data_IF_596322194915
#
_entry.id   IF_596322194915
#
_cell.length_a   1.000
_cell.length_b   1.000
_cell.length_c   1.000
_cell.angle_alpha   90.00
_cell.angle_beta   90.00
_cell.angle_gamma   90.00
#
_symmetry.space_group_name_H-M   'P 1'
#
loop_
_entity.id
_entity.type
_entity.pdbx_description
1 polymer ?
#
# COMPACT_ATOMS: atom_id res chain seq x y z
N UNK A 1 -33.12 -2.85 37.37
CA UNK A 1 -32.06 -3.55 38.04
C UNK A 1 -31.43 -4.39 37.25
N UNK A 2 -30.13 -3.69 36.74
CA UNK A 2 -28.91 -3.24 37.63
C UNK A 2 -28.19 -2.71 36.39
N UNK A 3 -27.62 -1.37 36.36
CA UNK A 3 -26.23 -1.45 36.29
C UNK A 3 -25.50 -0.39 34.16
N UNK A 4 -26.38 0.64 34.43
CA UNK A 4 -26.01 0.84 33.16
C UNK A 4 -24.76 1.34 33.38
N UNK A 5 -23.33 0.58 32.79
CA UNK A 5 -21.80 1.32 33.34
C UNK A 5 -21.66 2.41 32.10
N UNK A 6 -21.80 3.33 32.57
CA UNK A 6 -21.81 4.49 31.93
C UNK A 6 -20.42 5.14 32.19
N UNK A 7 -19.27 4.54 31.62
CA UNK A 7 -17.65 5.13 31.28
C UNK A 7 -17.92 6.45 31.33
N UNK A 8 -17.56 7.38 32.13
CA UNK A 8 -16.93 8.59 32.26
C UNK A 8 -16.20 8.62 31.58
N UNK A 9 -16.23 9.04 30.85
CA UNK A 9 -14.67 9.40 30.11
C UNK A 9 -14.21 10.69 30.21
N UNK A 10 -13.16 10.41 30.49
CA UNK A 10 -12.20 11.78 31.44
C UNK A 10 -12.38 13.18 30.24
N UNK A 11 -13.31 14.13 30.54
CA UNK A 11 -13.49 15.36 30.59
C UNK A 11 -11.94 16.60 30.74
N UNK A 12 -11.06 16.10 29.61
CA UNK A 12 -9.95 16.94 29.41
C UNK A 12 -10.78 18.24 29.61
N UNK A 13 -10.59 19.33 29.77
CA UNK A 13 -10.66 20.84 29.09
C UNK A 13 -9.92 20.95 27.85
N UNK A 14 -10.43 20.35 27.01
CA UNK A 14 -9.55 20.32 25.59
C UNK A 14 -9.89 21.68 24.65
N UNK A 15 -9.38 23.08 25.14
CA UNK A 15 -9.20 24.12 24.81
C UNK A 15 -8.38 24.13 23.81
N UNK A 16 -8.62 22.91 22.52
CA UNK A 16 -7.92 23.02 21.57
C UNK A 16 -8.25 23.93 20.54
N UNK A 17 -7.57 24.65 20.22
CA UNK A 17 -7.56 25.93 19.30
C UNK A 17 -7.56 25.25 17.72
N UNK A 18 -7.53 24.12 17.75
CA UNK A 18 -7.50 23.43 16.26
C UNK A 18 -8.71 22.76 16.33
N UNK A 19 -10.11 22.22 15.67
CA UNK A 19 -10.67 21.58 15.30
C UNK A 19 -9.76 20.55 13.89
N UNK A 20 -9.59 19.49 14.81
CA UNK A 20 -9.55 18.16 12.70
C UNK A 20 -10.46 18.04 12.64
N UNK A 21 -10.89 18.50 10.96
CA UNK A 21 -11.85 17.85 10.45
C UNK A 21 -11.27 16.57 10.07
N UNK A 22 -12.17 15.88 10.48
CA UNK A 22 -11.66 13.86 9.44
C UNK A 22 -12.05 13.78 8.18
N UNK A 23 -11.09 13.92 7.53
CA UNK A 23 -11.40 13.31 6.35
C UNK A 23 -12.44 11.97 6.07
N UNK A 24 -13.51 11.78 5.35
CA UNK A 24 -14.64 10.87 5.66
C UNK A 24 -13.95 9.49 5.00
N UNK A 25 -12.75 9.18 4.62
CA UNK A 25 -12.18 8.14 4.49
C UNK A 25 -11.95 7.32 5.63
N UNK A 26 -12.62 5.99 5.86
CA UNK A 26 -12.58 5.44 6.96
C UNK A 26 -11.57 3.93 6.32
N UNK A 27 -10.05 3.96 7.41
CA UNK A 27 -9.52 3.01 6.22
C UNK A 27 -10.62 1.57 6.49
N UNK A 28 -10.80 0.78 5.80
CA UNK A 28 -11.23 -0.17 5.39
C UNK A 28 -10.43 -1.29 4.80
N UNK A 29 -10.10 -2.72 5.36
CA UNK A 29 -9.28 -3.78 5.37
C UNK A 29 -9.76 -4.18 4.06
N UNK A 30 -8.77 -3.97 2.94
CA UNK A 30 -8.96 -4.49 1.32
C UNK A 30 -9.28 -6.29 1.57
N UNK A 31 -9.16 -7.02 2.40
CA UNK A 31 -9.17 -8.15 2.57
C UNK A 31 -10.92 -8.60 2.79
N UNK A 32 -11.46 -7.84 3.61
CA UNK A 32 -12.76 -7.99 3.87
C UNK A 32 -13.97 -7.48 2.92
N UNK A 33 -13.35 -6.69 1.90
CA UNK A 33 -13.90 -6.43 0.78
C UNK A 33 -13.58 -7.57 -0.28
N UNK A 34 -12.54 -7.90 -0.44
CA UNK A 34 -12.32 -8.71 -1.42
C UNK A 34 -12.78 -9.87 -1.16
N UNK A 35 -13.35 -10.49 0.22
CA UNK A 35 -13.56 -11.76 0.85
C UNK A 35 -15.36 -11.93 0.78
N UNK A 36 -16.03 -10.90 0.77
CA UNK A 36 -17.11 -10.37 0.52
C UNK A 36 -17.27 -10.47 -1.36
N UNK A 37 -16.89 -9.94 -1.79
CA UNK A 37 -16.91 -9.98 -3.52
C UNK A 37 -16.48 -11.57 -3.55
N UNK A 38 -15.80 -12.32 -2.77
CA UNK A 38 -15.53 -13.75 -3.54
C UNK A 38 -15.97 -14.52 -3.24
N UNK A 39 -17.38 -14.28 -2.29
CA UNK A 39 -18.82 -15.15 -1.19
C UNK A 39 -19.32 -15.10 -2.65
N UNK A 40 -19.34 -14.00 -3.09
CA UNK A 40 -20.33 -13.31 -3.90
C UNK A 40 -20.12 -14.18 -5.83
N UNK A 41 -18.97 -14.35 -5.77
CA UNK A 41 -18.50 -15.14 -6.99
C UNK A 41 -18.72 -16.33 -7.09
N UNK A 42 -19.13 -17.09 -8.58
CA UNK A 42 -19.89 -17.53 -9.45
C UNK A 42 -19.09 -18.56 -9.49
N UNK A 43 -19.69 -20.09 -9.19
CA UNK A 43 -19.13 -21.64 -9.78
C UNK A 43 -18.07 -21.59 -10.74
N UNK A 44 -18.45 -21.22 -11.53
CA UNK A 44 -17.08 -20.76 -12.74
C UNK A 44 -16.07 -20.35 -12.31
N UNK A 45 -16.15 -18.98 -11.42
CA UNK A 45 -15.17 -17.95 -10.92
C UNK A 45 -14.00 -18.91 -10.07
N UNK A 46 -14.75 -19.49 -9.01
CA UNK A 46 -13.73 -20.67 -8.40
C UNK A 46 -13.39 -21.36 -9.00
N UNK A 47 -13.63 -22.01 -10.17
CA UNK A 47 -13.14 -23.23 -10.45
C UNK A 47 -12.30 -22.57 -11.53
N UNK A 48 -12.29 -21.81 -12.17
CA UNK A 48 -11.18 -20.59 -12.98
C UNK A 48 -9.85 -20.60 -11.77
N UNK A 49 -10.08 -19.48 -10.71
CA UNK A 49 -9.05 -19.63 -9.74
C UNK A 49 -8.32 -20.64 -9.30
N UNK A 50 -9.02 -22.11 -8.84
CA UNK A 50 -8.00 -22.42 -8.69
C UNK A 50 -7.54 -23.66 -9.79
N UNK A 51 -8.17 -23.59 -10.87
CA UNK A 51 -7.67 -24.11 -11.95
C UNK A 51 -6.35 -22.74 -12.56
N UNK A 52 -5.92 -21.87 -12.11
CA UNK A 52 -4.95 -20.81 -12.26
C UNK A 52 -4.12 -20.91 -11.21
N UNK A 53 -4.38 -21.24 -10.22
CA UNK A 53 -3.50 -21.86 -9.14
C UNK A 53 -2.65 -22.78 -9.20
N UNK A 54 -3.20 -24.08 -9.67
CA UNK A 54 -2.79 -25.23 -9.92
C UNK A 54 -2.08 -25.42 -10.73
N UNK A 55 -2.15 -24.75 -12.33
CA UNK A 55 -1.58 -24.58 -13.43
C UNK A 55 -0.79 -23.08 -13.62
N UNK A 56 -0.09 -23.11 -11.92
CA UNK A 56 0.91 -21.87 -11.98
C UNK A 56 2.18 -22.04 -12.94
N UNK A 57 2.19 -20.96 -13.96
CA UNK A 57 2.79 -21.02 -15.38
C UNK A 57 4.30 -21.69 -14.75
N UNK A 58 5.02 -21.32 -13.70
CA UNK A 58 6.94 -21.98 -13.09
C UNK A 58 6.33 -23.21 -13.70
N UNK A 59 6.06 -24.50 -12.58
CA UNK A 59 5.94 -25.57 -12.43
C UNK A 59 5.31 -26.32 -13.50
N UNK A 60 3.97 -26.09 -14.11
CA UNK A 60 3.26 -26.43 -15.23
C UNK A 60 3.97 -26.37 -16.51
N UNK A 61 5.06 -25.40 -16.95
CA UNK A 61 6.05 -25.29 -17.78
C UNK A 61 6.87 -26.67 -17.86
N UNK A 62 7.56 -26.85 -16.43
CA UNK A 62 8.76 -27.96 -15.97
C UNK A 62 7.79 -29.03 -16.41
N UNK A 63 7.07 -29.31 -15.97
CA UNK A 63 6.49 -30.89 -16.44
C UNK A 63 5.52 -31.10 -17.38
N UNK A 64 5.39 -29.55 -18.51
CA UNK A 64 5.08 -30.35 -19.78
C UNK A 64 6.48 -30.45 -20.18
N UNK A 65 7.59 -30.23 -19.83
CA UNK A 65 9.16 -30.00 -20.74
C UNK A 65 9.71 -31.44 -20.24
N UNK A 66 9.00 -32.04 -19.16
CA UNK A 66 9.92 -32.99 -19.04
C UNK A 66 9.30 -33.77 -19.69
N UNK A 67 7.54 -33.88 -19.36
CA UNK A 67 6.58 -35.37 -20.28
C UNK A 67 6.91 -35.02 -21.55
N UNK A 68 7.54 -34.08 -22.26
CA UNK A 68 8.41 -34.00 -23.93
C UNK A 68 9.39 -34.97 -24.31
N UNK A 69 10.52 -34.29 -23.25
CA UNK A 69 11.81 -35.29 -23.21
C UNK A 69 11.24 -36.71 -22.51
N UNK A 70 10.79 -36.63 -21.91
CA UNK A 70 10.77 -38.31 -21.76
C UNK A 70 10.10 -39.12 -22.20
N UNK A 71 8.82 -38.43 -23.09
CA UNK A 71 8.46 -38.90 -24.39
C UNK A 71 9.69 -39.16 -25.64
N UNK A 72 10.23 -38.37 -25.58
CA UNK A 72 11.77 -38.08 -27.11
C UNK A 72 12.12 -39.51 -26.57
N UNK A 73 12.85 -39.52 -25.55
CA UNK A 73 13.94 -40.49 -24.58
C UNK A 73 13.50 -41.94 -25.39
N UNK A 74 11.57 -42.25 -24.64
CA UNK A 74 11.33 -43.79 -24.28
C UNK A 74 10.87 -43.69 -26.36
N UNK A 75 10.46 -42.79 -26.71
CA UNK A 75 10.47 -43.15 -28.06
C UNK A 75 11.88 -43.43 -29.56
N UNK A 76 12.52 -43.11 -28.56
CA UNK A 76 14.61 -43.03 -28.63
C UNK A 76 15.26 -44.55 -28.29
N UNK A 77 14.95 -44.77 -27.26
CA UNK A 77 15.35 -46.29 -26.59
C UNK A 77 14.45 -47.52 -26.38
N UNK A 78 13.44 -47.42 -26.36
CA UNK A 78 12.76 -48.81 -26.38
C UNK A 78 11.90 -49.13 -27.03
N UNK A 79 10.66 -48.57 -27.71
CA UNK A 79 10.44 -49.41 -29.08
C UNK A 79 10.07 -47.72 -30.03
N UNK A 80 10.34 -48.11 -31.25
CA UNK A 80 9.77 -47.87 -32.29
C UNK A 80 8.41 -47.91 -32.38
N UNK A 81 7.45 -47.44 -31.18
CA UNK A 81 5.86 -47.75 -30.62
C UNK A 81 5.12 -46.82 -31.87
N UNK A 82 5.89 -45.64 -32.21
CA UNK A 82 4.93 -44.72 -33.03
C UNK A 82 5.50 -44.37 -34.49
N UNK A 83 4.84 -45.05 -35.36
CA UNK A 83 5.29 -44.28 -36.98
C UNK A 83 5.16 -42.85 -37.20
N UNK A 84 4.44 -42.21 -36.15
CA UNK A 84 4.06 -40.65 -36.46
C UNK A 84 4.45 -40.19 -35.04
N UNK A 85 6.14 -39.94 -34.88
CA UNK A 85 6.25 -39.46 -33.75
C UNK A 85 5.90 -38.05 -33.34
N UNK A 86 6.30 -37.00 -34.37
CA UNK A 86 6.06 -36.34 -34.18
C UNK A 86 4.43 -35.45 -34.26
N UNK A 87 3.87 -35.58 -35.49
CA UNK A 87 2.03 -35.57 -35.30
C UNK A 87 1.57 -35.89 -34.29
N UNK A 88 1.79 -37.05 -33.75
CA UNK A 88 0.47 -37.58 -32.62
C UNK A 88 0.97 -36.80 -31.43
N UNK A 89 2.30 -36.39 -30.94
CA UNK A 89 2.81 -35.33 -30.17
C UNK A 89 2.45 -34.16 -29.76
N UNK A 90 2.06 -33.58 -31.47
CA UNK A 90 1.45 -32.07 -31.54
C UNK A 90 0.24 -32.10 -31.75
N UNK A 91 -0.52 -33.54 -31.73
CA UNK A 91 -1.96 -33.71 -31.67
C UNK A 91 -2.41 -33.49 -29.85
N UNK A 92 -1.63 -34.42 -29.28
CA UNK A 92 -1.73 -34.49 -27.57
C UNK A 92 -1.66 -33.25 -27.16
N UNK A 93 -0.50 -32.38 -27.36
CA UNK A 93 -0.28 -31.17 -26.69
C UNK A 93 -1.18 -29.95 -27.22
N UNK A 94 -1.56 -30.08 -28.22
CA UNK A 94 -2.47 -28.98 -28.56
C UNK A 94 -3.87 -28.97 -28.54
N UNK A 95 -4.20 -30.20 -27.94
CA UNK A 95 -5.95 -30.16 -27.69
C UNK A 95 -6.24 -29.64 -26.62
N UNK A 96 -4.82 -30.10 -25.14
CA UNK A 96 -5.22 -29.35 -23.51
C UNK A 96 -5.08 -28.15 -23.53
N UNK A 97 -3.82 -27.41 -24.76
CA UNK A 97 -3.18 -26.03 -24.92
C UNK A 97 -4.61 -25.15 -25.21
N UNK A 98 -5.58 -25.39 -26.14
CA UNK A 98 -6.42 -24.48 -26.29
C UNK A 98 -7.45 -24.25 -24.91
N UNK A 99 -7.63 -24.86 -23.83
CA UNK A 99 -8.73 -24.69 -22.96
C UNK A 99 -7.55 -24.05 -22.07
N UNK A 100 -6.42 -24.82 -21.75
CA UNK A 100 -5.58 -23.90 -20.71
C UNK A 100 -4.81 -22.48 -21.25
N UNK A 101 -4.85 -22.22 -22.16
CA UNK A 101 -4.81 -20.53 -22.39
C UNK A 101 -6.13 -20.15 -22.47
N UNK A 102 -7.17 -19.89 -22.17
CA UNK A 102 -8.21 -19.68 -21.65
C UNK A 102 -8.67 -19.29 -20.39
N UNK A 103 -8.20 -20.30 -19.91
CA UNK A 103 -8.50 -20.55 -18.48
C UNK A 103 -7.21 -20.08 -17.49
N UNK A 104 -6.05 -19.67 -17.93
CA UNK A 104 -4.97 -18.76 -17.68
C UNK A 104 -5.64 -17.65 -18.14
N UNK A 105 -6.07 -17.16 -19.03
CA UNK A 105 -6.53 -15.69 -19.09
C UNK A 105 -7.90 -15.17 -18.63
N UNK A 106 -8.64 -16.14 -18.16
CA UNK A 106 -9.79 -15.57 -16.79
C UNK A 106 -8.98 -15.82 -15.87
N UNK A 107 -7.80 -16.84 -15.26
CA UNK A 107 -7.59 -16.66 -14.21
C UNK A 107 -7.02 -15.48 -13.83
N UNK A 108 -5.91 -14.77 -14.63
CA UNK A 108 -5.29 -13.71 -14.22
C UNK A 108 -6.39 -12.59 -14.00
N UNK A 109 -6.42 -12.40 -15.10
CA UNK A 109 -8.06 -11.10 -14.81
C UNK A 109 -8.51 -11.48 -13.60
N UNK A 110 -8.95 -12.61 -12.72
CA UNK A 110 -9.52 -12.63 -11.54
C UNK A 110 -8.68 -12.21 -10.52
N UNK A 111 -7.20 -12.62 -10.46
CA UNK A 111 -6.19 -12.25 -9.66
C UNK A 111 -5.76 -10.96 -9.63
N UNK A 112 -5.87 -10.33 -11.44
CA UNK A 112 -5.64 -8.85 -10.85
C UNK A 112 -7.19 -8.13 -10.42
N UNK A 113 -8.11 -8.26 -10.18
CA UNK A 113 -9.31 -7.66 -9.78
C UNK A 113 -8.61 -7.99 -8.26
N UNK A 114 -7.90 -8.51 -7.16
CA UNK A 114 -7.47 -8.04 -6.16
C UNK A 114 -6.46 -7.29 -5.56
N UNK A 115 -6.00 -7.07 -6.82
CA UNK A 115 -4.48 -6.09 -7.09
C UNK A 115 -5.15 -4.82 -6.94
N UNK A 116 -6.50 -4.81 -7.79
CA UNK A 116 -6.76 -3.39 -8.37
C UNK A 116 -7.82 -2.79 -6.79
N UNK A 117 -8.36 -3.94 -6.14
CA UNK A 117 -9.15 -3.22 -5.04
C UNK A 117 -8.39 -3.08 -3.89
N UNK A 118 -6.69 -3.69 -3.80
CA UNK A 118 -5.90 -3.23 -3.14
C UNK A 118 -5.40 -1.99 -3.42
N UNK A 119 -5.01 -1.64 -4.72
CA UNK A 119 -4.46 -0.79 -5.12
C UNK A 119 -4.96 0.73 -5.32
N UNK A 120 -6.79 0.84 -4.89
CA UNK A 120 -7.58 1.52 -4.66
C UNK A 120 -7.85 1.86 -3.30
N UNK A 121 -7.99 1.16 -2.31
CA UNK A 121 -7.31 1.21 -0.65
C UNK A 121 -6.36 1.90 -0.68
N UNK A 122 -5.06 1.57 -1.25
CA UNK A 122 -4.23 2.49 -1.24
C UNK A 122 -4.06 3.63 -1.85
N UNK A 123 -4.24 4.23 -2.87
CA UNK A 123 -5.01 5.30 -3.13
C UNK A 123 -5.27 6.12 -2.12
N UNK A 124 -6.91 5.61 -1.54
CA UNK A 124 -7.41 6.59 -0.99
C UNK A 124 -6.92 6.65 0.76
N UNK A 125 -6.35 5.43 1.06
CA UNK A 125 -5.27 5.72 2.52
C UNK A 125 -4.30 6.59 2.07
N UNK A 126 -3.51 7.02 1.31
CA UNK A 126 -2.79 8.11 0.64
C UNK A 126 -3.36 8.96 0.73
N UNK A 127 -4.40 9.21 -0.57
CA UNK A 127 -4.75 10.65 -0.17
C UNK A 127 -4.97 11.09 1.48
N UNK A 128 -5.86 10.20 2.35
CA UNK A 128 -5.85 10.74 3.44
C UNK A 128 -4.64 11.15 4.24
N UNK A 129 -3.68 10.48 3.87
CA UNK A 129 -2.61 10.88 5.08
C UNK A 129 -1.91 12.59 4.09
N UNK A 130 -1.87 12.35 3.05
CA UNK A 130 -1.74 13.93 2.53
C UNK A 130 -2.90 14.90 3.19
N UNK A 131 -3.94 14.83 3.36
CA UNK A 131 -4.90 15.78 3.74
C UNK A 131 -4.66 16.03 5.16
N UNK A 132 -4.25 14.84 6.35
CA UNK A 132 -3.49 14.92 7.69
C UNK A 132 -2.34 15.73 7.61
N UNK A 133 -1.48 15.77 6.80
CA UNK A 133 -0.20 15.99 6.42
C UNK A 133 -0.48 17.86 6.16
N UNK A 134 -1.27 18.18 6.00
CA UNK A 134 -1.65 19.77 5.40
C UNK A 134 -2.45 20.28 6.41
N UNK A 135 -3.29 19.79 6.98
CA UNK A 135 -3.56 20.21 8.37
C UNK A 135 -2.52 20.26 9.53
N UNK A 136 -1.75 19.19 9.69
CA UNK A 136 -0.77 19.34 10.55
C UNK A 136 0.42 20.69 9.75
N UNK A 137 0.21 20.80 8.67
CA UNK A 137 1.50 21.94 8.42
C UNK A 137 0.30 23.21 8.55
N UNK A 138 -0.72 23.70 8.52
CA UNK A 138 -1.24 24.09 8.67
C UNK A 138 -1.56 24.87 10.09
N UNK A 139 -1.50 23.93 10.86
CA UNK A 139 -1.58 24.00 12.51
C UNK A 139 -0.14 24.55 12.95
N UNK A 140 0.78 24.16 12.23
CA UNK A 140 2.41 24.18 12.71
C UNK A 140 2.02 25.87 12.33
N UNK A 141 1.84 25.98 10.89
CA UNK A 141 2.30 27.73 10.74
C UNK A 141 1.20 28.29 11.48
N UNK A 142 -0.17 28.40 11.58
CA UNK A 142 -0.70 28.87 12.95
C UNK A 142 0.04 28.97 14.45
N UNK A 143 0.49 27.96 15.12
CA UNK A 143 1.63 27.59 16.26
C UNK A 143 2.79 28.84 15.75
N UNK A 144 3.63 28.81 14.45
CA UNK A 144 4.51 29.89 14.50
C UNK A 144 3.92 31.34 14.80
N UNK A 145 2.86 31.61 13.88
CA UNK A 145 2.37 33.22 14.02
C UNK A 145 2.11 33.34 15.47
N UNK A 146 1.61 32.53 16.10
CA UNK A 146 1.04 32.77 18.17
C UNK A 146 2.61 32.87 18.51
N UNK A 147 3.55 32.00 18.48
CA UNK A 147 4.57 32.30 18.94
C UNK A 147 5.38 33.38 19.12
N UNK A 148 5.80 33.96 17.79
CA UNK A 148 5.71 35.15 17.27
C UNK A 148 4.88 36.09 17.63
N UNK A 149 3.74 36.16 17.94
CA UNK A 149 2.71 37.08 18.75
C UNK A 149 3.28 37.53 20.20
N UNK A 150 3.61 36.56 21.37
CA UNK A 150 4.01 35.90 22.39
C UNK A 150 5.01 36.66 22.46
N UNK A 151 6.03 36.57 21.60
CA UNK A 151 7.26 37.08 21.36
C UNK A 151 7.12 38.43 21.53
N UNK A 152 6.66 39.38 20.90
CA UNK A 152 6.11 40.35 20.63
C UNK A 152 5.63 41.33 22.07
N UNK A 153 4.51 40.34 22.49
CA UNK A 153 3.74 40.86 23.57
C UNK A 153 4.74 41.22 25.14
N UNK A 154 5.47 39.90 24.85
CA UNK A 154 6.64 39.91 26.10
C UNK A 154 8.07 41.20 25.78
N UNK A 155 8.10 41.38 24.32
CA UNK A 155 9.64 42.32 24.44
C UNK A 155 9.04 43.59 24.45
N UNK A 156 6.92 44.10 24.06
CA UNK A 156 6.38 45.17 24.76
C UNK A 156 6.57 45.38 26.20
N UNK A 157 6.41 44.01 27.27
CA UNK A 157 5.97 43.96 28.60
C UNK A 157 7.18 44.79 29.17
N UNK A 158 8.62 43.82 28.87
CA UNK A 158 9.83 44.00 29.03
C UNK A 158 10.56 45.66 28.95
N UNK A 159 9.81 46.36 27.31
CA UNK A 159 9.94 47.40 27.55
C UNK A 159 9.19 48.81 28.45
N UNK A 160 8.12 48.38 28.58
CA UNK A 160 7.30 48.99 29.34
C UNK A 160 7.52 48.75 30.79
N UNK A 161 8.06 47.45 31.16
CA UNK A 161 8.58 47.70 32.87
C UNK A 161 10.27 48.57 33.27
N UNK A 162 10.98 49.25 31.93
CA UNK A 162 12.17 49.64 31.73
C UNK A 162 13.41 48.57 32.16
N UNK A 163 12.88 47.72 31.75
CA UNK A 163 14.19 45.99 31.89
C UNK A 163 14.81 46.60 30.47
N UNK A 164 15.95 47.20 30.84
CA UNK A 164 17.13 47.59 29.50
C UNK A 164 17.57 46.23 28.50
N UNK A 165 17.73 47.40 27.37
CA UNK A 165 18.22 46.30 26.54
C UNK A 165 19.67 45.37 26.66
N UNK A 166 20.21 45.59 27.66
CA UNK A 166 21.45 44.37 27.98
C UNK A 166 20.98 42.84 28.32
N UNK A 167 20.15 42.87 29.09
CA UNK A 167 19.99 41.32 29.33
C UNK A 167 18.88 40.45 27.71
N UNK A 168 19.01 41.22 26.89
CA UNK A 168 17.77 40.39 25.85
C UNK A 168 18.78 39.64 24.55
N UNK A 169 20.48 40.51 24.80
CA UNK A 169 21.57 40.29 23.69
C UNK A 169 22.08 38.46 24.35
N UNK A 170 21.69 38.57 25.45
CA UNK A 170 22.33 36.89 26.22
C UNK A 170 21.16 35.98 26.35
N UNK A 171 20.19 36.42 25.70
CA UNK A 171 18.93 35.33 25.55
C UNK A 171 18.66 34.86 24.10
N UNK A 172 18.73 35.60 23.30
CA UNK A 172 18.68 35.17 21.43
C UNK A 172 20.04 34.26 21.18
N UNK A 173 19.81 32.79 20.85
CA UNK A 173 21.10 32.20 20.78
C UNK A 173 21.06 32.75 19.31
N UNK A 174 22.55 33.62 19.05
CA UNK A 174 23.33 33.87 17.71
C UNK A 174 23.11 32.74 16.95
N UNK A 175 22.47 33.79 15.41
CA UNK A 175 21.95 32.52 14.19
C UNK A 175 23.24 32.23 14.21
N UNK A 176 23.60 30.78 15.00
CA UNK A 176 24.60 29.43 14.23
C UNK A 176 24.13 29.70 12.62
N UNK A 177 24.62 30.34 11.79
CA UNK A 177 24.85 30.02 10.00
C UNK A 177 25.30 28.85 10.09
N UNK A 178 24.27 27.57 10.13
CA UNK A 178 24.45 26.73 9.22
C UNK A 178 24.58 26.77 8.27
N UNK A 179 26.66 26.25 8.70
CA UNK A 179 26.89 26.02 7.04
C UNK A 179 26.68 24.79 6.10
N UNK A 180 25.88 25.30 5.35
CA UNK A 180 25.51 23.96 4.29
C UNK A 180 27.12 23.29 3.88
N UNK A 181 26.98 22.28 4.55
CA UNK A 181 27.64 21.14 4.43
C UNK A 181 27.09 20.57 3.14
N UNK A 182 27.95 21.32 2.02
CA UNK A 182 27.49 20.41 0.87
C UNK A 182 27.57 18.58 0.63
N UNK A 183 26.09 17.88 0.44
CA UNK A 183 26.28 16.86 0.09
C UNK A 183 27.26 16.30 -1.07
N UNK A 184 28.52 15.07 -0.34
CA UNK A 184 29.56 15.42 -1.75
C UNK A 184 28.63 14.41 -2.63
N UNK A 185 28.82 15.33 -3.87
CA UNK A 185 28.18 14.13 -5.23
C UNK A 185 29.08 12.88 -4.87
N UNK A 186 28.25 12.02 -4.48
CA UNK A 186 28.32 10.57 -5.20
C UNK A 186 28.85 10.19 -6.55
N UNK A 187 29.60 10.36 -7.51
CA UNK A 187 29.18 10.04 -8.68
C UNK A 187 29.59 8.48 -8.82
N UNK A 188 28.58 8.12 -9.39
CA UNK A 188 28.85 6.43 -10.29
C UNK A 188 29.85 6.18 -11.32
#
# INVERSE_FOLDING_TARGET
MSEEKTALAPQHPSNALFKHEPHPHRIQNANVIFEAEKAAANFNQRVAVRMTKLFSAMPTFWLIAAWIILWILANATIAHFDPLPWPLLLCLASVPQLPLMIVIMVGQGLLGRKQEIQAEEQYKTTMNTYHDIEQIMAHMSAQDEEILRQTRLIVELCRASGMSSEHLSTLVPQKETVTTNAIPSNKA
#
